data_IF_263689017071
#
_entry.id   IF_263689017071
#
_cell.length_a   1.000
_cell.length_b   1.000
_cell.length_c   1.000
_cell.angle_alpha   90.00
_cell.angle_beta   90.00
_cell.angle_gamma   90.00
#
_symmetry.space_group_name_H-M   'P 1'
#
loop_
_entity.id
_entity.type
_entity.pdbx_description
1 polymer ?
#
# COMPACT_ATOMS: atom_id res chain seq x y z
N UNK A 1 4.49 -25.12 60.08
CA UNK A 1 2.79 -24.73 59.22
C UNK A 1 3.38 -23.85 57.90
N UNK A 2 4.11 -22.35 58.09
CA UNK A 2 3.98 -21.46 57.05
C UNK A 2 4.76 -21.81 55.91
N UNK A 3 5.65 -23.17 55.46
CA UNK A 3 6.40 -23.36 54.11
C UNK A 3 5.35 -24.13 53.73
N UNK A 4 4.36 -25.07 54.29
CA UNK A 4 3.54 -25.95 53.34
C UNK A 4 2.61 -25.15 52.93
N UNK A 5 1.77 -23.75 53.64
CA UNK A 5 1.32 -22.97 53.52
C UNK A 5 1.53 -21.96 52.12
N UNK A 6 2.70 -21.71 52.09
CA UNK A 6 3.57 -21.22 50.96
C UNK A 6 3.63 -22.46 49.41
N UNK A 7 3.76 -23.70 49.29
CA UNK A 7 3.88 -24.52 48.52
C UNK A 7 2.54 -24.70 47.90
N UNK A 8 0.76 -24.50 49.05
CA UNK A 8 0.36 -24.78 48.61
C UNK A 8 -0.11 -23.66 47.87
N UNK A 9 -0.40 -22.79 47.76
CA UNK A 9 -0.29 -21.12 47.50
C UNK A 9 0.80 -21.25 46.08
N UNK A 10 1.67 -21.58 46.11
CA UNK A 10 2.33 -21.95 44.62
C UNK A 10 1.83 -22.83 43.44
N UNK A 11 1.53 -23.84 43.99
CA UNK A 11 0.77 -24.81 43.20
C UNK A 11 -0.56 -24.73 42.62
N UNK A 12 -1.62 -23.45 43.44
CA UNK A 12 -2.70 -23.09 42.87
C UNK A 12 -2.43 -22.06 41.67
N UNK A 13 -1.15 -21.17 42.07
CA UNK A 13 -1.04 -20.06 40.95
C UNK A 13 -0.76 -20.81 39.60
N UNK A 14 -0.13 -22.00 39.79
CA UNK A 14 0.46 -22.69 38.30
C UNK A 14 -1.30 -22.95 38.03
N UNK A 15 -2.02 -23.37 38.26
CA UNK A 15 -3.08 -23.85 37.16
C UNK A 15 -4.03 -22.78 36.59
N UNK A 16 -3.54 -21.42 36.72
CA UNK A 16 -4.31 -20.40 35.93
C UNK A 16 -3.26 -19.86 35.10
N UNK A 17 -2.07 -20.59 34.70
CA UNK A 17 -0.97 -20.32 33.88
C UNK A 17 -1.43 -20.85 32.30
N UNK A 18 -2.50 -20.46 32.03
CA UNK A 18 -2.92 -21.25 30.47
C UNK A 18 -2.08 -20.39 29.52
N UNK A 19 -1.89 -20.23 28.53
CA UNK A 19 -1.22 -20.00 27.15
C UNK A 19 -2.05 -19.77 26.35
N UNK A 20 -2.20 -17.93 26.49
CA UNK A 20 -3.29 -17.45 25.83
C UNK A 20 -2.75 -17.50 23.86
N UNK A 21 -3.57 -18.57 23.41
CA UNK A 21 -3.21 -18.48 22.10
C UNK A 21 -3.68 -17.21 21.21
N UNK A 22 -3.07 -16.37 20.64
CA UNK A 22 -3.31 -15.09 19.74
C UNK A 22 -3.68 -15.91 18.64
N UNK A 23 -4.78 -15.95 17.58
CA UNK A 23 -4.94 -16.34 16.38
C UNK A 23 -5.12 -14.66 15.70
N UNK A 24 -4.30 -14.21 15.08
CA UNK A 24 -4.23 -13.81 13.86
C UNK A 24 -5.71 -13.56 13.00
N UNK A 25 -6.54 -12.97 13.40
CA UNK A 25 -8.11 -12.82 12.64
C UNK A 25 -7.83 -12.65 11.56
N UNK A 26 -7.81 -13.82 10.41
CA UNK A 26 -7.71 -13.37 8.77
C UNK A 26 -9.26 -13.03 8.73
N UNK A 27 -10.09 -12.47 9.41
CA UNK A 27 -11.52 -12.07 9.19
C UNK A 27 -11.52 -12.55 7.39
N UNK A 28 -11.93 -13.16 7.11
CA UNK A 28 -13.22 -13.03 5.69
C UNK A 28 -13.80 -12.52 6.27
N UNK A 29 -13.50 -11.20 6.18
CA UNK A 29 -14.56 -10.05 6.08
C UNK A 29 -14.86 -10.43 4.58
N UNK A 30 -16.66 -10.84 4.34
CA UNK A 30 -16.63 -11.07 2.89
C UNK A 30 -16.62 -9.30 2.11
N UNK A 31 -15.54 -9.82 1.48
CA UNK A 31 -14.77 -9.34 0.64
C UNK A 31 -16.42 -8.71 -0.41
N UNK A 32 -16.77 -7.54 -0.42
CA UNK A 32 -17.82 -7.15 -1.32
C UNK A 32 -16.63 -6.93 -2.37
N UNK A 33 -16.63 -8.13 -3.78
CA UNK A 33 -15.72 -8.03 -4.61
C UNK A 33 -16.46 -6.63 -5.23
N UNK A 34 -15.87 -5.64 -4.67
CA UNK A 34 -15.44 -4.30 -5.35
C UNK A 34 -14.61 -4.60 -6.37
N UNK A 35 -15.05 -4.72 -7.67
CA UNK A 35 -14.10 -4.52 -8.67
C UNK A 35 -13.48 -3.80 -8.34
N UNK A 36 -12.08 -3.61 -8.01
CA UNK A 36 -11.17 -3.06 -7.59
C UNK A 36 -10.74 -2.29 -9.21
N UNK A 37 -10.94 -1.33 -9.30
CA UNK A 37 -10.57 -0.82 -10.95
C UNK A 37 -9.52 -0.63 -11.33
N UNK A 38 -9.12 -1.56 -11.88
CA UNK A 38 -7.52 -1.66 -12.19
C UNK A 38 -6.65 -0.79 -12.55
N UNK A 39 -5.83 -0.14 -12.40
CA UNK A 39 -5.47 1.11 -12.72
C UNK A 39 -4.00 0.54 -13.56
N UNK A 40 -4.24 1.32 -14.94
CA UNK A 40 -3.64 0.88 -15.75
C UNK A 40 -2.99 2.52 -16.38
N UNK A 41 -1.32 2.25 -16.27
CA UNK A 41 -1.01 3.21 -16.99
C UNK A 41 0.65 3.14 -17.80
N UNK A 42 0.15 3.90 -19.02
CA UNK A 42 1.47 3.83 -20.24
C UNK A 42 1.63 5.05 -20.51
N UNK A 43 3.19 5.22 -20.72
CA UNK A 43 4.25 6.78 -21.24
C UNK A 43 4.70 6.49 -22.56
N UNK A 44 3.96 7.30 -23.57
CA UNK A 44 4.57 7.07 -24.83
C UNK A 44 4.71 8.39 -25.51
N UNK A 45 5.70 9.64 -26.39
CA UNK A 45 5.52 10.61 -27.02
C UNK A 45 5.11 11.71 -26.02
N UNK A 46 5.82 11.52 -24.99
CA UNK A 46 5.56 12.84 -24.01
C UNK A 46 4.13 12.71 -23.26
N UNK A 47 3.14 11.71 -23.30
CA UNK A 47 2.15 11.67 -23.03
C UNK A 47 2.08 10.08 -22.41
N UNK A 48 1.03 10.77 -20.92
CA UNK A 48 0.70 9.87 -19.75
C UNK A 48 -0.23 9.45 -19.73
N UNK A 49 -1.16 8.09 -20.50
CA UNK A 49 -2.42 7.54 -20.41
C UNK A 49 -2.67 6.68 -19.10
N UNK A 50 -3.27 7.27 -18.33
CA UNK A 50 -3.97 6.62 -17.26
C UNK A 50 -5.31 6.67 -17.15
N UNK A 51 -5.71 4.90 -16.64
CA UNK A 51 -7.07 5.07 -16.81
C UNK A 51 -7.01 3.64 -15.29
N UNK A 52 -8.70 4.07 -14.50
CA UNK A 52 -8.92 3.37 -13.64
C UNK A 52 -8.36 4.40 -11.85
N UNK A 53 -7.70 5.49 -12.48
CA UNK A 53 -6.98 6.09 -11.11
C UNK A 53 -8.10 7.33 -10.96
N UNK A 54 -9.14 7.46 -11.20
CA UNK A 54 -10.01 8.78 -10.84
C UNK A 54 -9.94 9.25 -9.07
N UNK A 55 -9.89 10.67 -9.46
CA UNK A 55 -9.69 10.90 -8.01
C UNK A 55 -8.45 10.72 -7.18
N UNK A 56 -7.58 9.61 -7.54
CA UNK A 56 -6.54 9.53 -7.19
C UNK A 56 -5.75 10.65 -7.45
N UNK A 57 -4.13 10.73 -6.57
CA UNK A 57 -3.13 11.61 -6.77
C UNK A 57 -1.94 10.78 -7.21
N UNK A 58 -1.29 11.36 -8.66
CA UNK A 58 -0.19 10.66 -9.31
C UNK A 58 0.91 11.74 -8.99
N UNK A 59 2.03 11.12 -8.54
CA UNK A 59 3.09 11.75 -8.10
C UNK A 59 4.57 11.30 -8.60
N UNK A 60 4.85 12.13 -9.43
CA UNK A 60 6.27 11.56 -10.61
C UNK A 60 7.43 11.64 -10.08
N UNK A 61 8.49 10.82 -9.31
CA UNK A 61 9.34 11.21 -8.80
C UNK A 61 10.82 10.26 -9.73
N UNK A 62 11.95 11.31 -9.80
CA UNK A 62 13.16 11.46 -10.60
C UNK A 62 13.70 9.69 -9.73
N UNK A 63 14.87 9.82 -10.30
CA UNK A 63 15.72 8.68 -10.08
C UNK A 63 16.45 8.68 -8.39
N UNK A 64 16.39 10.12 -8.01
CA UNK A 64 16.95 10.39 -6.85
C UNK A 64 15.84 10.75 -5.69
N UNK A 65 14.12 10.10 -5.97
CA UNK A 65 13.55 10.32 -5.18
C UNK A 65 12.93 11.82 -5.02
N UNK A 66 13.61 12.91 -5.66
CA UNK A 66 12.75 14.01 -5.94
C UNK A 66 11.79 14.21 -6.30
N UNK A 67 10.11 14.62 -5.87
CA UNK A 67 9.20 14.21 -6.37
C UNK A 67 9.12 15.92 -7.72
N UNK A 68 9.00 15.56 -8.61
CA UNK A 68 8.98 16.73 -9.82
C UNK A 68 7.80 16.90 -10.19
N UNK A 69 6.71 16.46 -9.70
CA UNK A 69 5.12 16.61 -11.00
C UNK A 69 4.60 15.88 -9.64
N UNK A 70 3.67 16.72 -9.35
CA UNK A 70 1.95 15.62 -8.60
C UNK A 70 0.80 16.51 -8.78
N UNK A 71 -0.22 16.21 -9.43
CA UNK A 71 -1.53 15.85 -9.97
C UNK A 71 -2.78 15.00 -9.57
N UNK A 72 -4.30 15.51 -9.82
CA UNK A 72 -4.88 14.66 -9.40
C UNK A 72 -5.33 14.49 -10.74
N UNK A 73 -6.17 12.57 -10.68
CA UNK A 73 -6.83 12.48 -11.70
C UNK A 73 -8.32 12.73 -11.78
N UNK A 74 -8.84 13.69 -12.77
CA UNK A 74 -10.07 14.11 -12.91
C UNK A 74 -11.21 13.29 -14.07
N UNK A 75 -10.97 11.44 -13.71
CA UNK A 75 -11.96 11.07 -14.47
C UNK A 75 -11.60 9.47 -14.88
N UNK A 76 -12.41 8.69 -15.16
CA UNK A 76 -12.02 7.55 -15.20
C UNK A 76 -10.72 6.92 -16.95
N UNK A 77 -10.59 7.82 -17.60
CA UNK A 77 -9.78 7.94 -18.47
C UNK A 77 -8.99 9.45 -18.83
N UNK A 78 -7.86 9.19 -18.51
CA UNK A 78 -6.98 11.02 -18.90
C UNK A 78 -5.83 10.55 -19.58
N UNK A 79 -5.59 11.56 -20.22
CA UNK A 79 -4.17 11.90 -21.25
C UNK A 79 -3.53 13.10 -20.30
N UNK A 80 -2.02 12.87 -20.14
CA UNK A 80 -1.38 13.64 -19.66
C UNK A 80 -0.39 13.92 -20.53
N UNK A 81 -0.10 15.10 -21.12
CA UNK A 81 1.06 16.15 -21.34
C UNK A 81 2.17 16.17 -20.56
N UNK A 82 3.34 15.45 -20.39
CA UNK A 82 4.36 15.47 -19.61
C UNK A 82 5.69 15.75 -20.33
N UNK A 83 6.21 17.04 -19.88
CA UNK A 83 7.47 17.19 -20.66
C UNK A 83 8.87 17.01 -19.80
N UNK A 84 8.83 15.04 -19.29
CA UNK A 84 9.90 14.76 -18.88
C UNK A 84 11.28 14.81 -19.72
N UNK A 85 11.98 15.17 -19.67
CA UNK A 85 13.41 14.90 -19.90
C UNK A 85 13.65 13.21 -19.57
N UNK A 86 15.00 12.82 -20.75
CA UNK A 86 15.43 11.70 -20.46
C UNK A 86 16.07 11.20 -19.03
N UNK A 87 15.38 9.83 -18.82
CA UNK A 87 15.83 9.48 -17.63
C UNK A 87 14.93 8.88 -16.76
N UNK A 88 15.22 7.79 -16.08
CA UNK A 88 14.17 6.87 -15.01
C UNK A 88 12.97 7.42 -14.12
N UNK A 89 12.01 7.64 -14.33
CA UNK A 89 11.28 8.04 -12.86
C UNK A 89 10.13 6.78 -12.92
N UNK A 90 9.97 7.23 -11.69
CA UNK A 90 8.78 6.42 -10.86
C UNK A 90 7.66 7.15 -10.38
N UNK A 91 6.50 6.62 -11.18
CA UNK A 91 5.62 7.10 -11.47
C UNK A 91 4.56 6.03 -10.03
N UNK A 92 4.13 7.10 -8.82
CA UNK A 92 2.83 6.52 -7.97
C UNK A 92 1.66 6.88 -8.33
N UNK A 93 0.83 6.44 -7.77
CA UNK A 93 -0.85 6.93 -8.32
C UNK A 93 -1.70 6.07 -7.07
N UNK A 94 -2.17 7.02 -5.83
CA UNK A 94 -2.81 6.37 -4.70
C UNK A 94 -1.64 6.30 -3.65
N UNK A 95 -2.30 4.94 -3.45
CA UNK A 95 -1.45 4.78 -2.11
C UNK A 95 -0.82 3.11 -2.16
N UNK A 96 -1.00 2.44 -3.27
CA UNK A 96 -0.32 1.04 -3.75
C UNK A 96 0.01 0.89 -5.18
N UNK A 97 -0.50 1.70 -6.31
CA UNK A 97 0.29 1.69 -7.31
C UNK A 97 1.42 2.55 -7.53
N UNK A 98 2.49 1.71 -8.10
CA UNK A 98 3.70 2.24 -8.64
C UNK A 98 4.40 1.67 -10.17
N UNK A 99 4.67 2.43 -10.88
CA UNK A 99 5.19 2.10 -12.49
C UNK A 99 6.56 2.86 -12.76
N UNK A 100 7.56 2.18 -12.83
CA UNK A 100 8.85 2.39 -13.31
C UNK A 100 8.89 2.55 -15.33
N UNK A 101 9.24 4.10 -14.92
CA UNK A 101 9.33 4.56 -16.69
C UNK A 101 10.60 5.02 -17.24
N UNK A 102 10.87 4.57 -18.29
CA UNK A 102 12.62 4.73 -18.62
C UNK A 102 11.92 6.10 -19.91
N UNK A 103 12.53 7.42 -20.19
CA UNK A 103 12.13 8.16 -20.63
C UNK A 103 13.24 8.53 -21.52
N UNK A 104 13.36 8.00 -23.13
CA UNK A 104 14.06 8.42 -23.83
C UNK A 104 13.73 9.61 -25.17
N UNK A 105 13.90 10.33 -25.27
CA UNK A 105 13.46 11.33 -26.68
C UNK A 105 14.68 10.53 -28.09
#
# INVERSE_FOLDING_TARGET
MKKSLLTILMMLCMMFAVPMVSSARTGAEEMIDMEVQKISLTYSGGVMHITGANSQIVTIYNLAGVAVKSFRVEGQDKRFNLSLSDGVYIIKVGTSFTRKILVRR
#
